data_IF_986541916636
#
_entry.id   IF_986541916636
#
_cell.length_a   1.000
_cell.length_b   1.000
_cell.length_c   1.000
_cell.angle_alpha   90.00
_cell.angle_beta   90.00
_cell.angle_gamma   90.00
#
_symmetry.space_group_name_H-M   'P 1'
#
loop_
_entity.id
_entity.type
_entity.pdbx_description
1 polymer ?
#
# COMPACT_ATOMS: atom_id res chain seq x y z
N UNK A 1 25.53 -38.40 -35.89
CA UNK A 1 24.72 -36.84 -35.26
C UNK A 1 24.46 -36.23 -36.19
N UNK A 2 23.12 -36.24 -36.42
CA UNK A 2 22.63 -35.56 -37.40
C UNK A 2 22.03 -33.67 -37.36
N UNK A 3 23.14 -33.25 -37.99
CA UNK A 3 22.57 -31.51 -37.83
C UNK A 3 21.66 -31.53 -38.10
N UNK A 4 20.44 -30.81 -37.65
CA UNK A 4 19.52 -30.03 -38.23
C UNK A 4 19.74 -28.76 -38.71
N UNK A 5 20.12 -28.85 -40.51
CA UNK A 5 20.26 -27.21 -40.52
C UNK A 5 19.28 -26.72 -40.41
N UNK A 6 19.12 -25.65 -39.73
CA UNK A 6 18.18 -24.88 -39.07
C UNK A 6 17.57 -24.22 -40.40
N UNK A 7 17.11 -23.97 -41.42
CA UNK A 7 16.25 -22.84 -41.90
C UNK A 7 16.89 -21.21 -41.19
N UNK A 8 17.53 -20.65 -42.31
CA UNK A 8 17.38 -19.31 -41.87
C UNK A 8 16.50 -18.71 -41.39
N UNK A 9 15.17 -18.71 -41.44
CA UNK A 9 14.39 -18.48 -41.41
C UNK A 9 13.54 -18.73 -39.59
N UNK A 10 14.13 -19.94 -39.47
CA UNK A 10 13.98 -19.92 -38.19
C UNK A 10 14.58 -19.42 -37.41
N UNK A 11 16.30 -19.50 -37.30
CA UNK A 11 17.03 -18.54 -36.56
C UNK A 11 16.40 -17.10 -36.31
N UNK A 12 15.92 -16.35 -37.45
CA UNK A 12 15.56 -15.03 -37.43
C UNK A 12 14.38 -15.27 -36.23
N UNK A 13 13.34 -15.87 -36.58
CA UNK A 13 12.10 -16.11 -35.59
C UNK A 13 12.54 -16.67 -34.36
N UNK A 14 13.52 -17.16 -34.10
CA UNK A 14 13.66 -17.45 -32.54
C UNK A 14 14.64 -16.40 -31.97
N UNK A 15 15.15 -15.28 -32.84
CA UNK A 15 15.86 -14.56 -32.66
C UNK A 15 14.85 -13.03 -32.35
N UNK A 16 13.97 -13.20 -32.54
CA UNK A 16 12.85 -12.14 -32.59
C UNK A 16 11.86 -12.28 -31.20
N UNK A 17 12.01 -14.08 -31.27
CA UNK A 17 10.92 -14.77 -30.08
C UNK A 17 11.31 -14.20 -28.84
N UNK A 18 13.04 -14.05 -28.84
CA UNK A 18 14.22 -13.78 -27.47
C UNK A 18 13.61 -12.39 -27.18
N UNK A 19 14.40 -11.79 -28.45
CA UNK A 19 14.16 -10.08 -28.24
C UNK A 19 12.87 -9.70 -27.40
N UNK A 20 11.78 -9.85 -28.11
CA UNK A 20 10.10 -9.71 -27.32
C UNK A 20 9.53 -10.05 -25.73
N UNK A 21 10.50 -11.40 -26.13
CA UNK A 21 9.98 -12.09 -23.99
C UNK A 21 11.29 -11.41 -23.32
N UNK A 22 12.27 -10.44 -23.55
CA UNK A 22 13.45 -10.08 -23.25
C UNK A 22 12.69 -8.43 -22.75
N UNK A 23 12.03 -8.02 -24.07
CA UNK A 23 11.09 -6.74 -23.50
C UNK A 23 10.01 -6.47 -22.97
N UNK A 24 9.59 -8.37 -22.57
CA UNK A 24 8.18 -8.10 -21.83
C UNK A 24 8.57 -8.27 -20.29
N UNK A 25 9.83 -9.07 -20.30
CA UNK A 25 10.40 -9.46 -18.46
C UNK A 25 10.99 -7.91 -18.11
N UNK A 26 11.46 -7.59 -19.15
CA UNK A 26 12.27 -5.57 -18.42
C UNK A 26 11.04 -4.87 -18.45
N UNK A 27 9.73 -4.91 -18.52
CA UNK A 27 8.84 -4.07 -18.65
C UNK A 27 8.37 -4.87 -17.48
N UNK A 28 8.00 -5.75 -16.93
CA UNK A 28 7.86 -6.56 -15.90
C UNK A 28 8.75 -6.36 -14.32
N UNK A 29 9.60 -6.72 -15.15
CA UNK A 29 10.93 -6.05 -13.66
C UNK A 29 10.86 -4.70 -13.31
N UNK A 30 10.70 -3.74 -14.72
CA UNK A 30 11.18 -2.37 -14.26
C UNK A 30 9.24 -1.69 -13.56
N UNK A 31 8.41 -2.45 -13.49
CA UNK A 31 7.30 -1.59 -13.06
C UNK A 31 6.63 -2.21 -11.64
N UNK A 32 7.97 -2.71 -11.23
CA UNK A 32 7.99 -3.02 -9.59
C UNK A 32 8.68 -2.47 -8.57
N UNK A 33 8.99 -1.57 -9.02
CA UNK A 33 10.11 -0.09 -8.34
C UNK A 33 9.00 0.41 -7.02
N UNK A 34 8.87 -0.08 -6.14
CA UNK A 34 8.30 0.46 -4.80
C UNK A 34 7.50 2.03 -4.82
N UNK A 35 6.22 2.05 -5.33
CA UNK A 35 5.23 2.52 -5.12
C UNK A 35 5.00 2.48 -3.52
N UNK A 36 5.51 3.69 -2.80
CA UNK A 36 4.92 3.70 -1.08
C UNK A 36 3.57 4.36 -2.28
N UNK A 37 2.60 3.51 -2.23
CA UNK A 37 1.28 4.20 -2.21
C UNK A 37 0.56 4.48 -0.52
N UNK A 38 1.08 6.21 -0.89
CA UNK A 38 0.45 6.19 0.16
C UNK A 38 -0.62 6.68 0.14
N UNK A 39 -1.54 5.69 1.03
CA UNK A 39 -2.90 5.54 1.11
C UNK A 39 -3.68 6.97 1.58
N UNK A 40 -4.73 6.97 0.80
CA UNK A 40 -5.15 8.65 1.06
C UNK A 40 -5.75 8.31 2.93
N UNK A 41 -5.63 9.90 3.52
CA UNK A 41 -6.07 9.79 4.73
C UNK A 41 -7.44 8.80 5.24
N UNK A 42 -8.12 9.10 3.92
CA UNK A 42 -9.86 8.62 4.54
C UNK A 42 -9.34 7.22 4.26
N UNK A 43 -8.44 6.27 3.62
CA UNK A 43 -7.88 4.85 3.49
C UNK A 43 -7.26 4.47 4.49
N UNK A 44 -6.36 5.32 5.08
CA UNK A 44 -5.57 4.94 6.31
C UNK A 44 -6.74 5.52 7.62
N UNK A 45 -7.51 6.31 7.75
CA UNK A 45 -8.53 5.97 8.86
C UNK A 45 -9.39 4.90 8.65
N UNK A 46 -10.11 4.61 7.69
CA UNK A 46 -10.32 3.08 8.27
C UNK A 46 -9.73 1.94 8.45
N UNK A 47 -8.54 1.93 7.94
CA UNK A 47 -7.75 1.04 7.90
C UNK A 47 -7.36 1.19 9.74
N UNK A 48 -7.49 2.21 10.20
CA UNK A 48 -6.72 2.41 11.35
C UNK A 48 -7.89 2.00 12.31
N UNK A 49 -9.05 2.44 12.28
CA UNK A 49 -10.14 2.62 12.82
C UNK A 49 -10.14 0.66 12.97
N UNK A 50 -10.16 -0.05 11.72
CA UNK A 50 -10.25 -1.88 11.76
C UNK A 50 -9.54 -2.49 12.76
N UNK A 51 -8.04 -1.42 12.64
CA UNK A 51 -6.97 -1.78 13.80
C UNK A 51 -7.54 -1.79 15.27
N UNK A 52 -8.24 -0.69 15.16
CA UNK A 52 -8.08 -0.41 16.35
C UNK A 52 -9.46 -0.82 17.00
N UNK A 53 -10.23 -1.04 16.33
CA UNK A 53 -11.65 -2.27 16.73
C UNK A 53 -11.21 -3.68 17.27
N UNK A 54 -9.94 -4.29 15.90
CA UNK A 54 -10.05 -5.30 16.44
C UNK A 54 -8.77 -5.70 17.92
N UNK A 55 -8.33 -4.41 18.90
CA UNK A 55 -7.74 -4.75 19.85
C UNK A 55 -8.76 -4.07 20.69
N UNK A 56 -10.25 -4.07 20.87
CA UNK A 56 -10.76 -3.57 21.29
C UNK A 56 -11.45 -2.30 22.07
N UNK A 57 -10.79 -1.43 20.91
CA UNK A 57 -11.61 -0.43 20.84
C UNK A 57 -10.97 0.78 22.42
N UNK A 58 -9.65 0.16 23.12
CA UNK A 58 -9.15 0.86 24.27
C UNK A 58 -9.41 2.34 24.07
N UNK A 59 -9.68 3.26 25.25
CA UNK A 59 -9.56 4.55 24.79
C UNK A 59 -7.81 4.83 25.29
N UNK A 60 -7.07 5.84 24.91
CA UNK A 60 -5.66 5.63 24.77
C UNK A 60 -4.83 4.94 24.13
N UNK A 61 -5.36 4.13 23.29
CA UNK A 61 -4.50 2.97 22.14
C UNK A 61 -5.10 3.11 20.86
N UNK A 62 -4.75 4.71 20.31
CA UNK A 62 -4.82 5.08 19.00
C UNK A 62 -3.55 5.46 18.40
N UNK A 63 -2.56 5.66 19.08
CA UNK A 63 -1.31 5.96 18.13
C UNK A 63 -0.66 4.77 17.48
N UNK A 64 -1.58 3.88 16.86
CA UNK A 64 -1.23 2.88 15.71
C UNK A 64 -0.78 3.41 14.38
N UNK A 65 0.82 3.19 14.26
CA UNK A 65 0.93 3.32 13.09
C UNK A 65 0.11 2.26 12.06
N UNK A 66 -0.39 3.34 11.15
CA UNK A 66 -0.65 3.10 9.61
C UNK A 66 -0.10 2.20 8.38
N UNK A 67 -0.05 1.05 8.41
CA UNK A 67 0.70 0.48 7.42
C UNK A 67 0.52 1.23 5.92
N UNK A 68 1.47 2.22 4.99
CA UNK A 68 1.30 2.63 4.28
C UNK A 68 0.75 4.28 4.03
N UNK A 69 0.68 5.02 5.45
CA UNK A 69 -0.20 5.73 5.45
C UNK A 69 1.27 7.07 6.24
N UNK A 70 2.04 7.37 4.99
CA UNK A 70 2.49 8.89 5.37
C UNK A 70 2.51 9.68 4.09
N UNK A 71 1.94 10.60 5.03
CA UNK A 71 0.92 11.85 4.17
C UNK A 71 2.24 12.87 4.32
N UNK A 72 3.51 13.16 4.69
CA UNK A 72 4.38 14.43 5.15
C UNK A 72 5.92 13.57 4.04
N UNK A 73 5.66 12.27 3.84
CA UNK A 73 6.43 11.90 2.71
C UNK A 73 8.09 12.14 3.57
N UNK A 74 7.98 11.50 5.02
CA UNK A 74 9.45 11.71 5.59
C UNK A 74 9.36 10.25 5.91
N UNK A 75 8.71 9.37 4.72
CA UNK A 75 8.90 7.73 4.89
C UNK A 75 9.04 6.89 6.02
N UNK A 76 8.31 7.85 7.48
CA UNK A 76 7.90 7.47 8.77
C UNK A 76 6.48 6.61 8.46
N UNK A 77 5.71 5.75 9.21
CA UNK A 77 4.40 5.94 9.12
C UNK A 77 4.09 6.66 10.15
N UNK A 78 2.66 7.32 9.84
CA UNK A 78 1.96 8.39 10.06
C UNK A 78 0.80 7.35 11.05
N UNK A 79 0.18 8.07 12.49
CA UNK A 79 -0.38 7.60 13.57
C UNK A 79 -2.07 7.80 13.16
N UNK A 80 -3.22 6.63 13.21
CA UNK A 80 -4.22 7.16 13.15
C UNK A 80 -5.09 8.40 14.10
N UNK A 81 -4.07 8.94 14.94
CA UNK A 81 -4.40 9.71 15.99
C UNK A 81 -4.21 11.18 14.77
N UNK A 82 -3.19 10.96 13.76
CA UNK A 82 -3.19 12.11 12.90
C UNK A 82 -3.74 11.99 11.45
N UNK A 83 -4.11 10.48 11.35
CA UNK A 83 -5.36 10.52 10.41
C UNK A 83 -6.82 11.12 10.70
N UNK A 84 -6.94 11.07 12.04
CA UNK A 84 -7.82 11.50 12.19
C UNK A 84 -7.80 12.76 12.62
N UNK A 85 -6.74 13.41 12.78
CA UNK A 85 -6.70 15.25 13.37
C UNK A 85 -6.84 15.74 11.44
N UNK A 86 -6.93 14.75 10.58
CA UNK A 86 -6.55 15.77 9.42
C UNK A 86 -8.45 15.46 8.60
N UNK A 87 -9.14 14.34 9.14
CA UNK A 87 -10.36 14.12 8.14
C UNK A 87 -11.17 15.01 9.28
N UNK A 88 -11.35 14.64 10.71
CA UNK A 88 -12.23 14.99 11.59
C UNK A 88 -11.79 16.35 12.57
N UNK A 89 -10.78 17.13 12.07
CA UNK A 89 -10.19 18.09 12.89
C UNK A 89 -10.17 17.69 14.62
N UNK A 90 -10.08 16.59 15.05
CA UNK A 90 -9.27 16.04 15.99
C UNK A 90 -8.67 14.75 16.08
N UNK A 91 -7.63 15.28 16.30
CA UNK A 91 -7.04 13.77 16.58
C UNK A 91 -6.47 13.35 17.77
N UNK A 92 -7.64 13.49 18.88
CA UNK A 92 -7.45 13.26 20.98
C UNK A 92 -7.91 11.98 20.04
N UNK A 93 -7.12 10.87 21.23
CA UNK A 93 -8.29 9.58 21.83
C UNK A 93 -8.16 9.29 22.99
N UNK A 94 -8.00 10.57 23.80
CA UNK A 94 -7.62 10.72 25.17
C UNK A 94 -8.61 10.05 26.27
N UNK A 95 -10.19 10.14 25.05
CA UNK A 95 -11.30 9.84 25.77
C UNK A 95 -12.24 9.38 24.76
N UNK A 96 -13.59 8.47 24.91
CA UNK A 96 -14.38 8.04 24.71
C UNK A 96 -15.56 9.11 23.87
N UNK A 97 -15.34 9.94 24.47
CA UNK A 97 -15.99 11.51 23.69
C UNK A 97 -14.99 12.18 22.79
N UNK A 98 -13.70 11.57 22.40
CA UNK A 98 -13.31 12.54 21.50
C UNK A 98 -14.06 11.46 19.94
N UNK A 99 -14.21 12.35 18.64
CA UNK A 99 -14.93 12.42 17.62
C UNK A 99 -14.01 11.07 17.20
N UNK A 100 -13.15 11.11 16.97
CA UNK A 100 -12.19 9.88 16.71
C UNK A 100 -12.52 8.67 17.10
N UNK A 101 -12.57 8.78 18.36
CA UNK A 101 -13.48 7.22 18.97
C UNK A 101 -14.85 6.82 18.65
N UNK A 102 -15.47 8.42 18.76
CA UNK A 102 -17.09 8.03 18.24
C UNK A 102 -17.25 7.58 16.96
N UNK A 103 -16.46 7.70 15.92
CA UNK A 103 -16.10 7.66 14.27
C UNK A 103 -15.79 6.31 14.39
N UNK A 104 -14.75 5.87 15.03
CA UNK A 104 -13.90 4.14 14.72
C UNK A 104 -14.79 3.05 15.40
N UNK A 105 -14.97 3.76 16.79
CA UNK A 105 -15.47 2.72 18.08
C UNK A 105 -16.77 2.61 18.75
N UNK A 106 -17.73 3.62 18.52
CA UNK A 106 -19.32 4.45 18.85
C UNK A 106 -20.55 3.67 18.11
N UNK A 107 -20.00 3.57 16.74
CA UNK A 107 -20.95 3.00 16.19
C UNK A 107 -20.86 1.90 14.63
N UNK A 108 -20.75 0.66 15.12
CA UNK A 108 -20.80 -0.32 14.26
C UNK A 108 -21.27 -1.70 14.79
#
# INVERSE_FOLDING_TARGET
MKGLSLPINLVVIIAICVLVLLAVAAFFAGGFGGGTASISDSAALQKGCGMWQSRGCKVNDCDLEVPGYDFNADKKLNTLSEACLRILGSGSCADATAECFKYCCSER
#
